data_IF_420023274477
#
_entry.id   IF_420023274477
#
_cell.length_a   1.000
_cell.length_b   1.000
_cell.length_c   1.000
_cell.angle_alpha   90.00
_cell.angle_beta   90.00
_cell.angle_gamma   90.00
#
_symmetry.space_group_name_H-M   'P 1'
#
loop_
_entity.id
_entity.type
_entity.pdbx_description
1 polymer ?
#
# COMPACT_ATOMS: atom_id res chain seq x y z
N UNK A 1 9.53 24.51 -1.65
CA UNK A 1 8.77 25.55 -1.93
C UNK A 1 7.71 25.22 -2.29
N UNK A 2 6.43 25.45 -1.07
CA UNK A 2 5.42 25.44 -1.36
C UNK A 2 5.26 26.55 -1.85
N UNK A 3 4.25 26.62 -3.66
CA UNK A 3 3.42 27.69 -3.93
C UNK A 3 1.86 27.15 -3.35
N UNK A 4 0.86 27.89 -3.23
CA UNK A 4 -0.21 27.01 -2.80
C UNK A 4 -0.80 26.41 -3.97
N UNK A 5 -0.13 26.13 -5.03
CA UNK A 5 -1.00 25.29 -5.84
C UNK A 5 -0.39 23.77 -5.91
N UNK A 6 0.94 23.32 -4.87
CA UNK A 6 1.65 22.39 -4.76
C UNK A 6 1.78 21.70 -3.63
N UNK A 7 1.12 22.43 -2.38
CA UNK A 7 1.44 21.72 -0.56
C UNK A 7 0.96 20.25 -0.88
N UNK A 8 1.58 19.71 0.12
CA UNK A 8 2.03 18.58 0.71
C UNK A 8 2.01 18.64 2.04
N UNK A 9 0.59 18.01 2.73
CA UNK A 9 0.50 17.72 3.86
C UNK A 9 1.20 16.07 4.40
N UNK A 10 1.56 15.98 5.88
CA UNK A 10 2.08 15.21 6.34
C UNK A 10 1.11 14.96 7.78
N UNK A 11 0.49 13.55 7.36
CA UNK A 11 -0.47 13.46 8.84
C UNK A 11 0.14 11.90 9.83
N UNK A 12 0.60 12.42 11.03
CA UNK A 12 0.57 11.08 11.40
C UNK A 12 -0.19 10.64 12.55
N UNK A 13 -0.94 9.96 12.58
CA UNK A 13 -2.15 9.33 12.96
C UNK A 13 -1.75 9.42 14.49
N UNK A 14 -0.77 8.60 14.81
CA UNK A 14 -0.15 8.63 16.27
C UNK A 14 0.65 9.61 16.55
N UNK A 15 0.68 9.66 18.05
CA UNK A 15 1.38 11.18 18.47
C UNK A 15 3.28 10.38 18.50
N UNK A 16 3.44 11.25 17.48
CA UNK A 16 5.79 10.95 17.72
C UNK A 16 6.22 12.15 17.31
N UNK A 17 7.15 12.38 18.04
CA UNK A 17 8.68 13.27 17.88
C UNK A 17 8.86 12.83 16.22
N UNK A 18 8.66 13.85 15.48
CA UNK A 18 8.78 14.24 14.08
C UNK A 18 10.14 15.59 14.14
N UNK A 19 11.18 15.40 13.91
CA UNK A 19 12.65 16.43 13.46
C UNK A 19 12.18 17.10 12.17
N UNK A 20 11.79 18.30 12.09
CA UNK A 20 11.85 19.30 10.38
C UNK A 20 12.66 19.76 10.84
N UNK A 21 13.23 19.93 9.30
CA UNK A 21 14.59 20.47 8.75
C UNK A 21 14.14 21.34 7.56
N UNK A 22 14.40 22.68 7.05
CA UNK A 22 14.14 23.00 5.54
C UNK A 22 15.65 23.76 5.52
N UNK A 23 16.29 23.53 4.17
CA UNK A 23 17.39 24.12 3.56
C UNK A 23 17.36 24.13 1.94
N UNK A 24 18.37 25.10 1.97
CA UNK A 24 18.71 25.27 0.30
C UNK A 24 19.58 24.00 -0.29
N UNK A 25 19.61 23.22 -0.74
CA UNK A 25 20.57 22.36 -1.50
C UNK A 25 21.29 23.19 -2.42
N UNK A 26 22.51 22.98 -2.90
CA UNK A 26 22.63 23.05 -4.29
C UNK A 26 23.24 21.27 -4.79
N UNK A 27 23.11 21.37 -6.22
CA UNK A 27 23.97 19.89 -7.07
C UNK A 27 23.97 20.29 -8.30
N UNK A 28 24.98 19.67 -8.96
CA UNK A 28 24.77 19.54 -10.60
C UNK A 28 24.93 17.88 -10.39
N UNK A 29 24.58 17.49 -11.82
CA UNK A 29 24.56 16.15 -12.71
C UNK A 29 26.08 15.73 -13.34
N UNK A 30 26.92 16.11 -12.73
CA UNK A 30 28.49 16.51 -13.42
C UNK A 30 29.14 14.78 -12.59
N UNK A 31 28.95 14.43 -11.70
CA UNK A 31 28.94 13.38 -10.98
C UNK A 31 28.32 12.44 -11.28
N UNK A 32 26.90 12.48 -11.69
CA UNK A 32 26.08 11.39 -11.74
C UNK A 32 25.96 10.66 -13.62
N UNK A 33 26.39 12.03 -14.51
CA UNK A 33 26.20 11.52 -15.81
C UNK A 33 26.97 12.15 -17.05
N UNK A 34 27.13 11.38 -17.74
CA UNK A 34 28.69 11.94 -18.59
C UNK A 34 28.11 12.90 -19.35
N UNK A 35 26.82 13.28 -19.76
CA UNK A 35 25.94 14.02 -20.49
C UNK A 35 25.59 15.10 -19.61
N UNK A 36 26.31 15.76 -18.43
CA UNK A 36 25.85 16.88 -17.33
C UNK A 36 25.90 17.70 -18.26
N UNK A 37 25.22 18.97 -18.21
CA UNK A 37 24.99 20.75 -18.79
C UNK A 37 26.21 21.48 -17.99
N UNK A 38 26.59 20.43 -17.04
CA UNK A 38 27.50 21.39 -15.85
C UNK A 38 26.99 22.58 -15.32
N UNK A 39 25.93 23.05 -15.31
CA UNK A 39 25.45 23.74 -14.79
C UNK A 39 24.65 23.12 -13.19
N UNK A 40 24.81 24.11 -11.91
CA UNK A 40 24.70 24.15 -10.58
C UNK A 40 23.22 24.29 -10.33
N UNK A 41 22.22 23.58 -9.71
CA UNK A 41 20.93 23.59 -9.75
C UNK A 41 20.70 23.62 -7.76
N UNK A 42 20.10 24.44 -7.23
CA UNK A 42 19.23 24.80 -6.26
C UNK A 42 17.85 24.59 -6.74
N UNK A 43 17.84 23.64 -4.81
CA UNK A 43 16.33 23.75 -4.36
C UNK A 43 16.10 24.23 -2.78
N UNK A 44 14.94 23.68 -2.57
CA UNK A 44 14.39 24.19 -1.53
C UNK A 44 14.38 23.11 -1.15
N UNK A 45 14.34 22.72 0.27
CA UNK A 45 14.49 21.15 0.62
C UNK A 45 13.58 21.05 2.19
N UNK A 46 12.61 19.87 2.26
CA UNK A 46 12.37 19.86 3.43
C UNK A 46 12.82 18.14 3.80
N UNK A 47 13.41 18.49 5.16
CA UNK A 47 13.75 16.84 5.73
C UNK A 47 13.03 16.91 6.89
N UNK A 48 12.12 15.51 7.10
CA UNK A 48 11.92 15.01 8.42
C UNK A 48 12.19 13.74 8.72
N UNK A 49 12.58 13.46 9.95
CA UNK A 49 12.67 12.42 10.57
C UNK A 49 12.10 12.12 11.64
N UNK A 50 12.22 10.74 12.38
CA UNK A 50 11.59 10.16 13.61
C UNK A 50 12.82 9.56 13.98
N UNK A 51 13.23 10.13 15.16
CA UNK A 51 13.78 9.04 15.85
C UNK A 51 13.55 7.90 16.76
N UNK A 52 14.35 7.09 16.61
CA UNK A 52 13.98 5.43 17.09
C UNK A 52 14.78 5.20 18.39
N UNK A 53 16.01 5.79 18.56
CA UNK A 53 16.92 5.69 19.40
C UNK A 53 18.03 4.86 18.92
N UNK A 54 18.65 4.27 19.89
CA UNK A 54 19.72 3.07 19.74
C UNK A 54 19.00 1.97 19.61
N UNK A 55 19.78 1.17 19.15
CA UNK A 55 19.54 -0.82 19.38
C UNK A 55 18.11 -0.81 19.30
N UNK A 56 17.25 -0.38 18.17
CA UNK A 56 16.20 -0.47 18.09
C UNK A 56 15.66 -1.43 17.76
N UNK A 57 14.50 -2.07 18.62
CA UNK A 57 13.69 -3.16 18.52
C UNK A 57 12.13 -3.24 18.50
N UNK A 58 11.73 -3.52 17.50
CA UNK A 58 10.07 -3.71 17.79
C UNK A 58 9.09 -2.45 17.63
N UNK A 59 9.96 -1.39 17.19
CA UNK A 59 9.41 -0.03 16.31
C UNK A 59 8.72 0.09 15.10
N UNK A 60 7.59 0.69 15.13
CA UNK A 60 7.04 0.66 14.04
C UNK A 60 6.71 2.67 13.52
N UNK A 61 6.31 3.07 13.17
CA UNK A 61 5.79 4.32 12.74
C UNK A 61 4.81 4.43 11.08
N UNK A 62 3.91 6.16 11.15
CA UNK A 62 2.89 5.32 10.36
C UNK A 62 2.50 6.99 10.19
N UNK A 63 2.53 7.46 8.52
CA UNK A 63 2.47 8.63 8.42
C UNK A 63 1.60 8.82 7.17
N UNK A 64 0.71 9.92 6.88
CA UNK A 64 0.08 9.92 5.54
C UNK A 64 0.10 10.32 4.90
N UNK A 65 0.69 11.18 3.59
CA UNK A 65 1.02 12.10 2.75
C UNK A 65 -0.47 12.48 1.93
N UNK A 66 -0.64 13.80 1.83
CA UNK A 66 -2.09 14.47 1.63
C UNK A 66 -1.25 15.32 0.83
N UNK A 67 -1.88 14.76 -0.82
CA UNK A 67 -1.19 15.81 -1.65
C UNK A 67 -2.24 16.91 -2.48
N UNK A 68 -1.50 18.09 -2.59
CA UNK A 68 -2.75 19.53 -2.59
C UNK A 68 -3.40 19.61 -1.52
N UNK A 69 -2.91 19.65 0.10
CA UNK A 69 -3.48 19.70 1.12
C UNK A 69 -3.57 21.38 1.73
N UNK A 70 -4.58 21.85 2.18
CA UNK A 70 -4.46 23.43 2.98
C UNK A 70 -4.14 22.81 4.40
N UNK A 71 -3.79 24.20 4.58
CA UNK A 71 -3.36 23.95 6.36
C UNK A 71 -4.69 23.67 7.66
N UNK A 72 -6.38 24.25 6.83
CA UNK A 72 -7.13 24.19 7.97
C UNK A 72 -7.36 22.99 7.58
N UNK A 73 -6.94 21.98 6.54
CA UNK A 73 -7.67 20.78 6.08
C UNK A 73 -6.86 19.42 6.86
N UNK A 74 -5.78 19.64 7.46
CA UNK A 74 -4.47 19.04 7.98
C UNK A 74 -5.00 18.46 9.14
N UNK A 75 -5.44 19.07 9.97
CA UNK A 75 -5.65 18.97 11.73
C UNK A 75 -6.86 17.35 11.39
N UNK A 76 -7.51 17.60 10.78
CA UNK A 76 -8.65 17.04 10.56
C UNK A 76 -8.96 16.00 9.85
N UNK A 77 -8.27 15.87 9.01
CA UNK A 77 -8.18 14.95 7.85
C UNK A 77 -8.29 13.07 7.93
N UNK A 78 -7.30 12.98 9.14
CA UNK A 78 -7.33 11.78 9.26
C UNK A 78 -8.66 11.05 9.61
N UNK A 79 -9.12 11.76 10.94
CA UNK A 79 -10.29 11.77 11.73
C UNK A 79 -11.77 11.61 9.86
N UNK A 80 -11.41 12.78 9.20
CA UNK A 80 -12.61 12.51 8.31
C UNK A 80 -12.21 11.54 6.91
N UNK A 81 -11.07 11.17 6.95
CA UNK A 81 -10.48 10.38 5.63
C UNK A 81 -11.55 8.97 5.58
N UNK A 82 -11.32 8.41 6.14
CA UNK A 82 -12.00 7.26 6.65
C UNK A 82 -10.63 6.32 6.31
N UNK A 83 -9.40 6.40 6.59
CA UNK A 83 -8.47 5.80 6.28
C UNK A 83 -7.97 5.12 8.15
N UNK A 84 -7.36 3.96 7.84
CA UNK A 84 -7.11 3.32 9.12
C UNK A 84 -6.64 2.17 8.78
N UNK A 85 -5.18 2.03 9.55
CA UNK A 85 -4.14 1.54 9.57
C UNK A 85 -4.84 0.33 10.44
N UNK A 86 -4.69 -0.94 9.72
CA UNK A 86 -5.50 -2.37 10.63
C UNK A 86 -3.95 -2.89 10.96
N UNK A 87 -3.40 -3.26 10.31
CA UNK A 87 -1.79 -3.81 10.75
C UNK A 87 -0.88 -3.05 10.34
N UNK A 88 0.15 -3.15 11.04
CA UNK A 88 1.64 -2.53 10.89
C UNK A 88 2.58 -3.30 11.62
N UNK A 89 3.05 -4.62 10.95
CA UNK A 89 3.32 -5.37 11.69
C UNK A 89 4.91 -5.78 10.69
N UNK A 90 5.85 -6.69 11.53
CA UNK A 90 6.78 -7.13 10.43
C UNK A 90 6.73 -8.28 9.08
N UNK A 91 5.26 -8.27 9.28
CA UNK A 91 4.21 -9.54 8.96
C UNK A 91 4.03 -9.08 7.73
N UNK A 92 2.80 -8.10 8.25
CA UNK A 92 1.81 -7.66 7.43
C UNK A 92 1.84 -6.04 7.52
N UNK A 93 1.84 -5.64 6.63
CA UNK A 93 1.04 -3.65 6.57
C UNK A 93 -0.23 -3.70 5.89
N UNK A 94 -1.27 -3.04 6.21
CA UNK A 94 -2.96 -3.23 6.33
C UNK A 94 -3.49 -2.32 6.84
N UNK A 95 -3.63 -1.46 5.00
CA UNK A 95 -4.35 0.18 5.16
C UNK A 95 -5.80 -0.45 4.53
N UNK A 96 -6.72 0.38 4.96
CA UNK A 96 -8.40 0.00 4.48
C UNK A 96 -8.68 1.78 4.66
N UNK A 97 -9.23 2.22 3.67
CA UNK A 97 -9.93 3.84 3.08
C UNK A 97 -11.56 3.39 2.63
N UNK A 98 -12.47 3.53 2.75
CA UNK A 98 -13.51 3.50 2.93
C UNK A 98 -13.96 1.38 2.43
N UNK A 99 -14.24 1.33 1.24
CA UNK A 99 -13.96 0.30 0.65
C UNK A 99 -12.90 -0.58 0.17
N UNK A 100 -12.53 0.49 0.12
CA UNK A 100 -11.00 -0.06 -0.44
C UNK A 100 -9.99 -0.71 0.84
N UNK A 101 -9.50 -1.73 0.77
CA UNK A 101 -8.38 -2.09 1.56
C UNK A 101 -7.17 -2.85 0.66
N UNK A 102 -5.92 -2.50 1.15
CA UNK A 102 -4.74 -2.77 0.68
C UNK A 102 -3.56 -3.40 1.81
N UNK A 103 -3.21 -4.37 1.19
CA UNK A 103 -2.87 -5.45 2.06
C UNK A 103 -1.01 -5.77 1.69
N UNK A 104 -0.02 -5.77 2.28
CA UNK A 104 1.41 -6.06 2.04
C UNK A 104 1.83 -7.30 2.81
N UNK A 105 1.95 -8.48 2.41
CA UNK A 105 2.37 -9.34 2.82
C UNK A 105 3.63 -9.73 2.70
N UNK A 106 4.54 -9.89 4.24
CA UNK A 106 5.70 -9.50 4.08
C UNK A 106 6.71 -11.19 4.19
N UNK A 107 6.00 -11.60 4.67
CA UNK A 107 6.37 -13.43 5.07
C UNK A 107 5.82 -14.33 4.18
N UNK A 108 6.58 -15.16 3.94
CA UNK A 108 6.12 -16.79 3.48
C UNK A 108 5.41 -17.67 4.75
N UNK A 109 4.47 -17.13 5.03
CA UNK A 109 3.41 -18.29 5.86
C UNK A 109 2.19 -17.45 5.84
N UNK A 110 0.78 -17.94 6.26
CA UNK A 110 -0.06 -18.11 6.01
C UNK A 110 -0.63 -16.72 6.99
N UNK A 111 -0.94 -15.74 6.67
CA UNK A 111 -1.31 -14.70 7.51
C UNK A 111 -2.69 -13.98 7.10
N UNK A 112 -3.54 -13.33 7.94
CA UNK A 112 -4.69 -12.69 7.72
C UNK A 112 -4.86 -11.33 8.03
N UNK A 113 -4.89 -10.30 7.23
CA UNK A 113 -5.08 -9.00 7.63
C UNK A 113 -6.40 -8.09 6.79
N UNK A 114 -7.68 -7.59 7.83
CA UNK A 114 -8.40 -6.65 6.48
C UNK A 114 -9.36 -7.36 5.69
N UNK A 115 -9.82 -8.61 6.21
CA UNK A 115 -10.81 -10.04 5.51
C UNK A 115 -9.57 -10.79 4.21
N UNK A 116 -8.77 -10.28 4.39
CA UNK A 116 -7.41 -11.33 3.63
C UNK A 116 -6.86 -11.93 4.09
N UNK A 117 -6.65 -13.61 3.60
CA UNK A 117 -5.71 -14.19 4.38
C UNK A 117 -4.72 -14.85 3.18
N UNK A 118 -3.40 -14.89 3.24
CA UNK A 118 -2.42 -15.17 2.12
C UNK A 118 -1.71 -16.27 2.95
N UNK A 119 -0.10 -16.97 2.19
CA UNK A 119 0.31 -17.82 2.25
C UNK A 119 1.75 -17.04 1.98
N UNK A 120 1.58 -16.03 1.08
CA UNK A 120 3.11 -16.37 0.52
C UNK A 120 3.41 -14.46 0.43
N UNK A 121 4.46 -14.11 0.36
CA UNK A 121 5.02 -12.59 0.21
C UNK A 121 3.98 -12.41 -1.02
N UNK A 122 3.08 -10.83 -0.88
CA UNK A 122 2.79 -10.49 -1.84
C UNK A 122 1.81 -9.06 -2.00
N UNK A 123 1.34 -8.27 -2.70
CA UNK A 123 0.77 -6.87 -2.32
C UNK A 123 -0.89 -7.27 -2.75
N UNK A 124 -1.76 -7.41 -1.73
CA UNK A 124 -2.93 -7.09 -2.30
C UNK A 124 -3.82 -5.95 -2.53
N UNK A 125 -4.75 -5.83 -3.16
CA UNK A 125 -5.71 -4.50 -3.30
C UNK A 125 -7.11 -5.27 -3.24
N UNK A 126 -8.00 -4.86 -2.14
CA UNK A 126 -9.48 -5.09 -2.86
C UNK A 126 -10.50 -3.42 -2.90
N UNK A 127 -11.20 -4.02 -3.40
CA UNK A 127 -12.14 -2.45 -3.85
C UNK A 127 -13.29 -3.27 -3.46
N UNK A 128 -14.36 -2.95 -2.86
CA UNK A 128 -15.49 -3.53 -2.28
C UNK A 128 -16.59 -2.04 -2.86
N UNK A 129 -17.68 -2.38 -3.94
CA UNK A 129 -18.67 -1.49 -4.19
C UNK A 129 -20.12 -2.31 -3.86
N UNK A 130 -21.17 -1.88 -3.98
CA UNK A 130 -22.28 -2.32 -3.97
C UNK A 130 -22.67 -3.92 -4.57
N UNK A 131 -22.67 -4.75 -3.85
CA UNK A 131 -22.73 -6.06 -4.09
C UNK A 131 -21.26 -6.86 -5.07
N UNK A 132 -20.35 -5.77 -5.18
CA UNK A 132 -18.75 -6.21 -6.68
C UNK A 132 -18.23 -6.34 -5.47
N UNK A 133 -16.70 -6.73 -5.60
CA UNK A 133 -15.31 -6.81 -4.90
C UNK A 133 -14.67 -7.12 -6.17
N UNK A 134 -13.39 -6.10 -6.09
CA UNK A 134 -12.75 -6.27 -7.22
C UNK A 134 -11.49 -6.75 -6.70
N UNK A 135 -10.37 -7.40 -6.67
CA UNK A 135 -9.08 -7.42 -6.38
C UNK A 135 -8.41 -7.61 -7.45
N UNK A 136 -7.03 -6.92 -7.02
CA UNK A 136 -5.93 -7.12 -7.40
C UNK A 136 -4.80 -7.71 -6.71
N UNK A 137 -3.61 -8.65 -7.16
CA UNK A 137 -2.51 -8.85 -6.54
C UNK A 137 -1.36 -9.40 -7.11
N UNK A 138 0.41 -8.75 -6.77
CA UNK A 138 1.13 -9.09 -7.57
C UNK A 138 2.05 -9.91 -6.80
N UNK A 139 2.98 -10.53 -6.81
CA UNK A 139 3.90 -11.52 -6.19
C UNK A 139 5.35 -10.19 -6.45
N UNK A 140 5.22 -9.42 -4.94
CA UNK A 140 6.84 -9.00 -4.78
C UNK A 140 7.81 -9.38 -5.10
N UNK A 141 7.99 -10.20 -5.05
CA UNK A 141 9.16 -11.36 -5.17
C UNK A 141 9.90 -11.59 -6.48
N UNK A 142 8.92 -11.50 -7.13
CA UNK A 142 9.12 -12.05 -8.52
C UNK A 142 9.62 -13.45 -8.48
N UNK A 143 9.53 -13.99 -7.83
CA UNK A 143 10.14 -15.35 -7.78
C UNK A 143 9.23 -16.89 -7.04
N UNK A 144 7.92 -16.46 -7.06
CA UNK A 144 7.03 -17.66 -6.84
C UNK A 144 6.46 -18.18 -7.86
N UNK A 145 6.02 -19.19 -7.40
CA UNK A 145 5.37 -19.91 -8.62
C UNK A 145 3.74 -20.08 -8.26
N UNK A 146 3.36 -20.06 -7.13
CA UNK A 146 1.93 -19.90 -6.80
C UNK A 146 1.63 -19.05 -5.32
N UNK A 147 0.58 -18.36 -5.46
CA UNK A 147 0.26 -17.85 -4.19
C UNK A 147 -1.28 -18.63 -4.45
N UNK A 148 -1.68 -18.73 -2.91
CA UNK A 148 -3.09 -19.05 -2.50
C UNK A 148 -3.91 -17.86 -1.50
N UNK A 149 -4.89 -17.29 -1.81
CA UNK A 149 -5.63 -16.14 -0.86
C UNK A 149 -7.24 -16.53 -0.96
N UNK A 150 -7.43 -16.65 0.83
CA UNK A 150 -8.52 -16.58 0.81
C UNK A 150 -9.34 -15.13 1.41
N UNK A 151 -10.06 -15.37 0.84
CA UNK A 151 -10.95 -13.79 1.46
C UNK A 151 -12.07 -14.19 2.20
N UNK A 152 -12.53 -13.45 3.55
CA UNK A 152 -13.98 -13.30 4.28
C UNK A 152 -15.43 -12.74 3.66
N UNK A 153 -15.11 -13.18 2.36
CA UNK A 153 -16.39 -13.12 1.30
C UNK A 153 -17.18 -13.94 0.71
N UNK A 154 -18.01 -14.27 0.55
CA UNK A 154 -18.57 -15.37 -0.50
C UNK A 154 -19.03 -14.48 -2.04
N UNK A 155 -19.00 -15.40 -2.44
CA UNK A 155 -19.45 -14.56 -4.12
C UNK A 155 -20.20 -15.65 -4.89
N UNK A 156 -21.38 -15.47 -5.83
CA UNK A 156 -22.34 -15.40 -6.72
C UNK A 156 -21.82 -16.10 -7.76
N UNK A 157 -20.92 -15.24 -8.55
CA UNK A 157 -20.11 -15.25 -9.66
C UNK A 157 -19.06 -14.31 -10.03
N UNK A 158 -18.34 -14.91 -11.33
CA UNK A 158 -16.93 -13.94 -11.49
C UNK A 158 -17.30 -13.62 -12.80
N UNK A 159 -17.39 -12.23 -12.61
CA UNK A 159 -17.77 -11.18 -13.53
C UNK A 159 -16.61 -10.84 -14.78
N UNK A 160 -15.07 -11.40 -13.95
CA UNK A 160 -13.78 -11.56 -14.74
C UNK A 160 -12.66 -11.68 -14.29
N UNK A 161 -11.45 -11.86 -14.86
CA UNK A 161 -10.79 -12.50 -14.11
C UNK A 161 -9.52 -12.89 -15.28
N UNK A 162 -8.32 -12.43 -14.32
CA UNK A 162 -7.03 -13.06 -15.42
C UNK A 162 -6.77 -14.38 -15.69
N UNK A 163 -6.16 -14.89 -16.50
CA UNK A 163 -5.88 -16.14 -17.42
C UNK A 163 -5.37 -16.84 -15.87
N UNK A 164 -4.36 -16.68 -15.47
CA UNK A 164 -3.52 -16.86 -14.10
C UNK A 164 -4.30 -17.18 -13.03
N UNK A 165 -5.03 -16.85 -12.74
CA UNK A 165 -6.57 -17.01 -11.60
C UNK A 165 -7.24 -18.09 -11.49
N UNK A 166 -7.02 -19.00 -10.60
CA UNK A 166 -7.16 -20.25 -10.68
C UNK A 166 -8.32 -20.33 -8.95
N UNK A 167 -9.84 -20.22 -9.43
CA UNK A 167 -10.74 -20.48 -8.12
C UNK A 167 -11.01 -21.68 -7.93
N UNK A 168 -11.02 -21.77 -6.62
CA UNK A 168 -11.23 -23.22 -5.77
C UNK A 168 -12.84 -23.41 -5.29
N UNK A 169 -13.16 -22.06 -4.30
CA UNK A 169 -13.91 -21.74 -4.29
C UNK A 169 -14.85 -20.64 -4.27
N UNK A 170 -16.41 -20.44 -4.01
CA UNK A 170 -16.66 -19.28 -4.12
C UNK A 170 -17.70 -19.12 -2.65
N UNK A 171 -18.25 -20.03 -2.52
CA UNK A 171 -18.60 -20.26 -0.99
C UNK A 171 -18.64 -21.69 -0.46
N UNK A 172 -18.18 -21.38 1.11
CA UNK A 172 -19.44 -20.21 1.70
C UNK A 172 -18.18 -19.20 1.91
N UNK A 173 -16.84 -19.32 1.82
CA UNK A 173 -15.96 -18.16 0.99
C UNK A 173 -14.77 -18.00 -0.07
N UNK A 174 -14.45 -16.98 -0.49
CA UNK A 174 -13.76 -17.27 -1.54
C UNK A 174 -12.04 -17.97 -1.31
N UNK A 175 -11.76 -18.58 -2.48
CA UNK A 175 -10.31 -19.42 -2.09
C UNK A 175 -10.19 -19.51 -3.74
N UNK A 176 -8.78 -19.06 -4.19
CA UNK A 176 -8.23 -18.86 -5.15
C UNK A 176 -6.74 -19.12 -5.18
N UNK A 177 -6.53 -20.03 -6.62
CA UNK A 177 -4.76 -20.08 -6.80
C UNK A 177 -4.70 -18.86 -7.78
N UNK A 178 -3.01 -18.77 -7.41
CA UNK A 178 -3.07 -17.57 -8.54
C UNK A 178 -1.32 -18.26 -9.11
N UNK A 179 -1.08 -18.14 -10.54
CA UNK A 179 -0.07 -18.54 -10.85
C UNK A 179 0.66 -17.77 -11.14
N UNK A 180 1.50 -17.52 -10.18
CA UNK A 180 2.61 -16.52 -10.18
C UNK A 180 4.03 -17.12 -11.17
N UNK A 181 4.02 -17.71 -11.98
CA UNK A 181 5.14 -18.51 -12.29
C UNK A 181 5.56 -17.31 -12.85
N UNK A 182 6.97 -17.24 -13.82
CA UNK A 182 7.38 -16.07 -15.02
C UNK A 182 6.67 -15.30 -15.06
N UNK A 183 5.59 -14.73 -14.18
CA UNK A 183 4.62 -13.31 -14.27
C UNK A 183 5.41 -12.12 -13.58
N UNK A 184 7.01 -12.37 -13.13
CA UNK A 184 7.79 -11.03 -13.31
C UNK A 184 7.33 -9.87 -12.46
N UNK A 185 6.04 -10.09 -11.41
CA UNK A 185 5.70 -9.41 -10.93
C UNK A 185 4.37 -8.71 -11.42
N UNK A 186 3.84 -8.90 -12.55
CA UNK A 186 2.66 -8.54 -13.35
C UNK A 186 1.18 -9.11 -12.14
N UNK A 187 0.47 -7.60 -12.47
CA UNK A 187 -0.82 -7.84 -11.68
C UNK A 187 -1.79 -8.96 -11.83
N UNK A 188 -2.65 -9.71 -11.30
CA UNK A 188 -3.20 -10.71 -11.72
C UNK A 188 -4.68 -9.71 -10.88
N UNK A 189 -5.96 -10.01 -11.84
CA UNK A 189 -6.80 -9.21 -11.25
C UNK A 189 -8.51 -9.98 -11.42
N UNK A 190 -9.03 -10.11 -10.81
CA UNK A 190 -10.54 -10.27 -10.26
C UNK A 190 -11.48 -9.69 -10.05
N UNK A 191 -12.60 -9.35 -10.64
CA UNK A 191 -14.26 -9.16 -10.14
C UNK A 191 -14.96 -9.70 -10.27
N UNK A 192 -15.66 -10.11 -9.07
CA UNK A 192 -16.69 -11.00 -8.24
C UNK A 192 -17.79 -10.27 -8.11
N UNK A 193 -19.26 -10.40 -8.51
CA UNK A 193 -20.50 -10.31 -8.10
C UNK A 193 -21.58 -11.34 -6.91
N UNK A 194 -22.40 -10.32 -6.48
CA UNK A 194 -23.24 -11.19 -5.21
C UNK A 194 -22.31 -11.20 -4.28
N UNK A 195 -21.28 -10.14 -3.80
CA UNK A 195 -20.81 -10.59 -2.54
C UNK A 195 -21.20 -10.52 -1.55
N UNK A 196 -21.13 -11.38 -0.63
CA UNK A 196 -21.32 -10.91 0.87
C UNK A 196 -20.37 -11.37 1.61
N UNK A 197 -20.16 -9.98 2.88
CA UNK A 197 -19.23 -10.67 3.87
C UNK A 197 -19.82 -12.17 4.82
N UNK A 198 -18.49 -12.86 5.26
CA UNK A 198 -18.82 -14.24 5.62
C UNK A 198 -18.63 -13.68 6.93
#
# INVERSE_FOLDING_TARGET
YLDGSHDVGYCFPEEQEVNIFREIRSGDWNNMSIKSDGKSYKGRYLTMWIKHGRKVKDVSYEYIVIPKCHEEEINDYYRKSGIRIIENSDSIQCVKKNGTTGVVFLKDKTHSAGGISCDRRCIVMTTQTCGTLELSISDITQKQDKIYIELDYSAQEIISKSERINIIQLVPYVCMEIDTCAARGEEQHIKFGGVKNV
#
